data_IF_047079452848
#
_entry.id   IF_047079452848
#
_cell.length_a   1.000
_cell.length_b   1.000
_cell.length_c   1.000
_cell.angle_alpha   90.00
_cell.angle_beta   90.00
_cell.angle_gamma   90.00
#
_symmetry.space_group_name_H-M   'P 1'
#
loop_
_entity.id
_entity.type
_entity.pdbx_description
1 polymer ?
#
# COMPACT_ATOMS: atom_id res chain seq x y z
N UNK A 1 26.11 -21.74 -34.92
CA UNK A 1 24.71 -21.50 -35.99
C UNK A 1 24.17 -20.29 -35.59
N UNK A 2 23.72 -19.25 -36.54
CA UNK A 2 23.11 -18.25 -36.11
C UNK A 2 21.73 -18.25 -36.33
N UNK A 3 21.00 -17.56 -34.87
CA UNK A 3 19.56 -18.01 -35.10
C UNK A 3 19.13 -16.60 -35.90
N UNK A 4 18.49 -17.04 -37.31
CA UNK A 4 17.65 -16.04 -38.10
C UNK A 4 16.52 -15.98 -37.27
N UNK A 5 15.84 -16.83 -36.29
CA UNK A 5 14.36 -16.36 -36.31
C UNK A 5 14.02 -14.88 -35.34
N UNK A 6 15.27 -14.45 -34.49
CA UNK A 6 15.27 -13.69 -33.77
C UNK A 6 15.63 -12.28 -34.81
N UNK A 7 15.65 -12.25 -36.22
CA UNK A 7 15.69 -11.28 -37.22
C UNK A 7 14.08 -10.77 -37.51
N UNK A 8 13.09 -11.98 -37.28
CA UNK A 8 11.74 -12.22 -38.01
C UNK A 8 10.46 -10.69 -37.78
N UNK A 9 10.18 -10.66 -38.57
CA UNK A 9 9.38 -9.39 -37.49
C UNK A 9 7.89 -9.29 -37.86
N UNK A 10 7.26 -9.12 -36.25
CA UNK A 10 5.89 -10.03 -36.24
C UNK A 10 5.00 -8.40 -35.46
N UNK A 11 3.34 -8.54 -35.64
CA UNK A 11 3.24 -7.37 -34.57
C UNK A 11 2.67 -8.04 -33.74
N UNK A 12 2.34 -6.97 -32.57
CA UNK A 12 2.38 -6.41 -31.39
C UNK A 12 1.02 -7.54 -31.31
N UNK A 13 0.83 -8.89 -30.19
CA UNK A 13 -0.28 -9.42 -30.07
C UNK A 13 -1.46 -8.23 -29.52
N UNK A 14 -1.04 -7.38 -28.58
CA UNK A 14 -1.83 -5.85 -28.62
C UNK A 14 -2.20 -5.51 -29.84
N UNK A 15 -2.27 -5.59 -30.78
CA UNK A 15 -2.71 -4.80 -32.19
C UNK A 15 -4.23 -5.05 -32.06
N UNK A 16 -5.33 -5.95 -31.74
CA UNK A 16 -6.40 -5.87 -31.47
C UNK A 16 -6.59 -4.34 -30.81
N UNK A 17 -6.32 -4.40 -29.39
CA UNK A 17 -6.18 -3.22 -28.52
C UNK A 17 -5.50 -1.99 -29.33
N UNK A 18 -5.01 -1.91 -30.73
CA UNK A 18 -4.66 -0.55 -31.36
C UNK A 18 -3.31 -0.43 -31.12
N UNK A 19 -2.35 -1.03 -30.97
CA UNK A 19 -0.68 -1.05 -31.15
C UNK A 19 -0.50 -1.84 -32.39
N UNK A 20 -0.01 -0.67 -33.33
CA UNK A 20 0.44 -0.80 -34.20
C UNK A 20 2.10 -1.13 -34.78
N UNK A 21 2.65 -1.23 -33.27
CA UNK A 21 3.99 -2.04 -33.62
C UNK A 21 4.24 -3.05 -34.37
N UNK A 22 5.10 -2.88 -35.61
CA UNK A 22 5.94 -3.87 -35.91
C UNK A 22 7.21 -4.45 -35.36
N UNK A 23 7.40 -5.28 -34.34
CA UNK A 23 9.14 -5.44 -33.31
C UNK A 23 9.48 -6.88 -34.29
N UNK A 24 10.53 -7.10 -33.63
CA UNK A 24 11.48 -7.87 -33.69
C UNK A 24 11.09 -9.04 -32.72
N UNK A 25 11.19 -10.16 -33.28
CA UNK A 25 10.54 -11.48 -32.71
C UNK A 25 11.43 -11.46 -31.41
N UNK A 26 12.76 -11.63 -30.81
CA UNK A 26 13.60 -11.01 -29.64
C UNK A 26 13.60 -10.02 -28.70
N UNK A 27 12.76 -8.98 -29.46
CA UNK A 27 12.31 -7.42 -28.45
C UNK A 27 10.73 -7.94 -28.50
N UNK A 28 9.89 -9.15 -28.70
CA UNK A 28 8.75 -8.84 -28.52
C UNK A 28 8.01 -9.09 -27.29
N UNK A 29 8.91 -9.63 -26.55
CA UNK A 29 8.65 -9.95 -24.68
C UNK A 29 8.85 -8.15 -24.34
N UNK A 30 10.03 -8.04 -24.54
CA UNK A 30 10.16 -6.38 -24.04
C UNK A 30 9.29 -5.17 -24.38
N UNK A 31 8.40 -5.31 -25.68
CA UNK A 31 7.69 -5.05 -26.19
C UNK A 31 6.65 -5.19 -25.26
N UNK A 32 6.03 -6.21 -24.99
CA UNK A 32 4.67 -6.25 -24.75
C UNK A 32 4.67 -6.48 -22.90
N UNK A 33 5.65 -6.29 -22.07
CA UNK A 33 6.20 -5.76 -21.05
C UNK A 33 5.59 -3.86 -20.96
N UNK A 34 5.91 -3.15 -22.02
CA UNK A 34 5.87 -1.60 -21.93
C UNK A 34 4.79 -0.91 -22.47
N UNK A 35 3.95 -2.37 -23.18
CA UNK A 35 2.68 -1.56 -24.34
C UNK A 35 1.80 -0.97 -23.61
N UNK A 36 1.93 0.32 -24.19
CA UNK A 36 0.72 1.60 -23.62
C UNK A 36 -0.91 0.72 -23.82
N UNK A 37 -0.62 -0.38 -25.09
CA UNK A 37 -2.09 -0.71 -25.52
C UNK A 37 -2.17 -2.57 -24.88
N UNK A 38 -1.52 -2.27 -23.81
CA UNK A 38 -1.81 -3.57 -22.85
C UNK A 38 -2.85 -3.55 -21.93
N UNK A 39 -4.09 -4.47 -22.38
CA UNK A 39 -5.19 -4.38 -20.80
C UNK A 39 -4.66 -4.64 -19.75
N UNK A 40 -3.85 -5.55 -19.51
CA UNK A 40 -3.32 -6.06 -18.22
C UNK A 40 -2.14 -5.04 -17.61
N UNK A 41 -1.92 -4.02 -18.85
CA UNK A 41 -0.76 -3.10 -17.73
C UNK A 41 -1.77 -2.65 -16.83
N UNK A 42 -0.89 -2.50 -14.65
CA UNK A 42 -1.45 -2.29 -13.93
C UNK A 42 -1.39 -0.60 -13.92
N UNK A 43 -2.77 0.10 -14.23
CA UNK A 43 -2.69 1.57 -13.69
C UNK A 43 -3.49 1.53 -12.35
N UNK A 44 -2.82 2.99 -11.82
CA UNK A 44 -3.30 3.55 -10.65
C UNK A 44 -4.96 4.59 -11.04
N UNK A 45 -5.67 4.10 -10.03
CA UNK A 45 -7.30 5.38 -10.53
C UNK A 45 -6.47 6.70 -10.35
N UNK A 46 -6.28 7.34 -12.05
CA UNK A 46 -6.40 8.83 -11.99
C UNK A 46 -7.52 9.82 -10.88
N UNK A 47 -8.22 9.13 -10.37
CA UNK A 47 -9.28 9.95 -9.67
C UNK A 47 -9.11 10.01 -8.51
N UNK A 48 -7.80 9.35 -7.85
CA UNK A 48 -7.03 9.39 -6.85
C UNK A 48 -7.65 8.66 -5.42
N UNK A 49 -8.56 7.16 -5.98
CA UNK A 49 -8.89 6.80 -4.68
C UNK A 49 -7.69 5.72 -4.70
N UNK A 50 -6.62 5.86 -5.23
CA UNK A 50 -5.12 4.79 -5.06
C UNK A 50 -5.12 3.47 -6.01
N UNK A 51 -6.38 2.59 -5.60
CA UNK A 51 -6.34 1.47 -6.42
C UNK A 51 -5.71 1.40 -7.35
N UNK A 52 -4.54 0.51 -7.43
CA UNK A 52 -4.30 -0.73 -8.86
C UNK A 52 -4.58 -1.28 -9.72
N UNK A 53 -5.34 -1.61 -10.87
CA UNK A 53 -6.24 -2.34 -11.80
C UNK A 53 -5.75 -2.31 -13.15
N UNK A 54 -6.38 -3.78 -14.01
CA UNK A 54 -5.89 -3.22 -14.91
C UNK A 54 -6.29 -2.47 -15.78
N UNK A 55 -5.79 -1.91 -17.03
CA UNK A 55 -6.20 -0.91 -18.37
C UNK A 55 -7.64 -1.14 -18.23
N UNK A 56 -8.18 -1.84 -18.99
CA UNK A 56 -9.39 -2.61 -19.11
C UNK A 56 -10.41 -2.41 -18.12
N UNK A 57 -10.14 -2.67 -17.06
CA UNK A 57 -11.24 -2.66 -15.63
C UNK A 57 -11.35 -1.21 -15.45
N UNK A 58 -10.56 -0.26 -15.71
CA UNK A 58 -10.20 1.07 -15.04
C UNK A 58 -12.20 1.42 -15.84
N UNK A 59 -13.06 1.58 -16.41
CA UNK A 59 -14.39 2.22 -17.25
C UNK A 59 -15.16 1.47 -16.18
N UNK A 60 -14.71 0.44 -15.39
CA UNK A 60 -16.01 -0.32 -14.44
C UNK A 60 -15.86 0.04 -13.00
N UNK A 61 -14.17 0.78 -12.83
CA UNK A 61 -13.91 1.29 -11.53
C UNK A 61 -15.33 2.09 -10.68
N UNK A 62 -15.50 1.28 -9.72
CA UNK A 62 -16.22 2.55 -8.74
C UNK A 62 -15.61 2.53 -7.59
N UNK A 63 -15.11 3.86 -7.49
CA UNK A 63 -13.93 4.96 -7.04
C UNK A 63 -14.25 4.87 -5.49
N UNK A 64 -15.52 5.87 -5.12
CA UNK A 64 -16.49 5.50 -3.83
C UNK A 64 -16.80 4.13 -3.01
N UNK A 65 -16.98 3.09 -3.91
CA UNK A 65 -17.17 1.82 -3.34
C UNK A 65 -15.82 1.58 -2.78
N UNK A 66 -14.56 1.93 -3.13
CA UNK A 66 -13.50 1.16 -2.70
C UNK A 66 -12.78 2.12 -1.87
N UNK A 67 -13.20 3.99 -1.84
CA UNK A 67 -12.91 4.89 -0.63
C UNK A 67 -13.74 4.53 0.58
N UNK A 68 -15.06 3.82 0.31
CA UNK A 68 -15.93 3.65 1.79
C UNK A 68 -15.21 1.97 2.47
N UNK A 69 -15.00 1.47 1.28
CA UNK A 69 -14.11 0.00 2.27
C UNK A 69 -12.62 0.36 2.70
N UNK A 70 -11.83 1.52 2.33
CA UNK A 70 -10.56 1.75 3.06
C UNK A 70 -11.05 2.72 4.08
N UNK A 71 -11.96 3.31 4.31
CA UNK A 71 -12.29 3.65 5.27
C UNK A 71 -13.02 3.37 6.73
N UNK A 72 -13.92 2.01 6.38
CA UNK A 72 -14.14 1.26 7.33
C UNK A 72 -12.93 0.58 7.73
N UNK A 73 -11.96 0.07 6.95
CA UNK A 73 -10.94 -0.58 7.38
C UNK A 73 -10.36 0.48 8.03
N UNK A 74 -9.42 1.26 7.79
CA UNK A 74 -9.09 2.28 9.12
C UNK A 74 -9.52 2.59 10.38
N UNK A 75 -11.23 2.56 10.46
CA UNK A 75 -11.82 3.05 11.24
C UNK A 75 -11.87 1.56 12.21
N UNK A 76 -11.88 0.16 11.83
CA UNK A 76 -11.49 -1.21 12.48
C UNK A 76 -10.16 -0.42 13.32
N UNK A 77 -8.65 0.01 12.32
CA UNK A 77 -7.77 -0.27 12.58
C UNK A 77 -7.41 0.57 13.66
N UNK A 78 -8.26 1.97 13.57
CA UNK A 78 -8.21 2.69 14.68
C UNK A 78 -8.94 2.66 15.65
N UNK A 79 -9.90 1.78 16.40
CA UNK A 79 -10.50 1.16 17.52
C UNK A 79 -9.14 0.17 17.77
N UNK A 80 -8.78 -0.53 17.27
CA UNK A 80 -8.01 -1.70 17.84
C UNK A 80 -6.90 -1.21 18.53
N UNK A 81 -6.04 0.16 17.15
CA UNK A 81 -5.10 0.55 18.07
C UNK A 81 -5.47 1.53 19.34
N UNK A 82 -6.29 2.15 19.83
CA UNK A 82 -6.86 2.79 20.62
C UNK A 82 -7.38 1.49 21.94
N UNK A 83 -7.94 0.50 21.93
CA UNK A 83 -7.89 -0.19 22.75
C UNK A 83 -6.57 -0.90 23.08
N UNK A 84 -5.49 -1.48 22.59
CA UNK A 84 -4.06 -2.20 22.40
C UNK A 84 -3.51 -0.95 23.23
N UNK A 85 -3.50 0.44 22.65
CA UNK A 85 -3.08 1.39 23.60
C UNK A 85 -3.59 2.07 24.89
N UNK A 86 -4.84 1.60 25.28
CA UNK A 86 -5.45 1.57 26.33
C UNK A 86 -5.06 0.69 27.39
N UNK A 87 -4.87 -0.73 26.80
CA UNK A 87 -4.24 -1.84 27.41
C UNK A 87 -2.30 -1.30 27.78
N UNK A 88 -1.62 -0.98 27.04
CA UNK A 88 -0.67 -0.65 27.54
C UNK A 88 -0.13 0.30 28.83
N UNK A 89 -1.20 0.99 28.39
CA UNK A 89 -1.54 2.29 29.61
C UNK A 89 -1.34 1.69 30.49
N UNK A 90 -2.48 0.88 30.65
CA UNK A 90 -3.13 0.32 32.12
C UNK A 90 -1.94 -0.41 32.33
N UNK A 91 -1.49 -1.60 31.81
CA UNK A 91 0.29 -2.84 32.05
C UNK A 91 1.36 -1.44 32.36
N UNK A 92 1.41 -0.16 32.07
CA UNK A 92 2.16 0.58 32.58
C UNK A 92 2.13 2.01 33.83
N UNK A 93 1.14 1.37 34.30
CA UNK A 93 0.63 2.36 35.29
C UNK A 93 0.50 1.26 36.62
N UNK A 94 0.20 0.00 35.94
CA UNK A 94 0.35 -1.40 37.34
C UNK A 94 2.32 -1.64 37.34
N UNK A 95 3.01 -1.44 36.15
CA UNK A 95 4.30 -1.50 36.47
C UNK A 95 4.97 -0.41 37.23
N UNK A 96 4.31 1.01 37.06
CA UNK A 96 5.05 1.67 37.63
C UNK A 96 4.97 2.08 39.33
N UNK A 97 5.61 0.95 39.86
CA UNK A 97 5.90 0.87 41.72
C UNK A 97 5.62 2.02 42.07
N UNK A 98 4.75 2.70 43.44
CA UNK A 98 4.38 3.49 43.49
C UNK A 98 5.43 4.93 43.89
N UNK A 99 5.23 5.93 43.96
CA UNK A 99 5.64 7.27 44.43
C UNK A 99 5.89 6.90 45.61
N UNK A 100 6.46 6.26 46.19
CA UNK A 100 6.40 5.95 47.75
C UNK A 100 8.15 6.03 48.20
N UNK A 101 8.30 7.07 48.30
CA UNK A 101 9.00 7.86 48.91
C UNK A 101 8.22 8.19 50.43
N UNK A 102 7.83 7.33 51.48
CA UNK A 102 7.34 8.05 52.61
C UNK A 102 8.54 8.28 53.04
N UNK A 103 7.33 9.42 54.39
CA UNK A 103 8.08 9.78 55.64
C UNK A 103 9.67 10.74 55.78
N UNK A 104 9.54 11.95 56.10
CA UNK A 104 9.90 12.67 57.49
C UNK A 104 9.08 13.53 58.10
N UNK A 105 8.19 13.69 58.65
CA UNK A 105 8.34 14.40 59.95
C UNK A 105 8.34 14.07 61.33
N UNK A 106 9.58 14.58 61.41
CA UNK A 106 9.75 15.03 62.76
C UNK A 106 12.23 14.98 62.53
N UNK A 107 12.17 15.89 62.74
CA UNK A 107 14.35 16.67 63.09
C UNK A 107 14.25 18.20 62.84
N UNK A 108 13.12 19.16 63.62
CA UNK A 108 13.53 20.55 63.56
C UNK A 108 14.43 20.27 65.19
N UNK A 109 15.77 20.73 65.21
CA UNK A 109 16.35 20.74 66.27
C UNK A 109 16.31 22.17 66.91
N UNK A 110 15.87 22.56 67.83
CA UNK A 110 15.84 24.41 68.43
C UNK A 110 17.45 24.44 68.50
N UNK A 111 17.18 25.65 67.68
CA UNK A 111 18.82 26.11 67.44
C UNK A 111 18.66 28.11 67.59
N UNK A 112 18.65 28.70 68.94
CA UNK A 112 19.12 29.91 69.22
C UNK A 112 18.53 30.62 68.75
#
# INVERSE_FOLDING_TARGET
MRNMLSKLQIACDNAVFGCSAIVRLDNLMSHLSDCEHNPKRPVTCEQGCGLEMPKDELPNHNCIKHLRSVVQQQQTRIAELEKTSAEHKHQLAELAPGSGYTRDKTDEPAVL
#
